data_IF_030744020574
#
_entry.id   IF_030744020574
#
_cell.length_a   1.000
_cell.length_b   1.000
_cell.length_c   1.000
_cell.angle_alpha   90.00
_cell.angle_beta   90.00
_cell.angle_gamma   90.00
#
_symmetry.space_group_name_H-M   'P 1'
#
loop_
_entity.id
_entity.type
_entity.pdbx_description
1 polymer ?
#
# COMPACT_ATOMS: atom_id res chain seq x y z
N UNK A 1 -16.43 -35.69 47.10
CA UNK A 1 -16.87 -34.34 46.48
C UNK A 1 -15.69 -33.00 46.85
N UNK A 2 -14.87 -32.43 45.97
CA UNK A 2 -13.74 -31.52 45.78
C UNK A 2 -14.36 -31.39 44.18
N UNK A 3 -14.40 -29.55 44.08
CA UNK A 3 -14.38 -29.04 42.75
C UNK A 3 -13.04 -28.73 41.97
N UNK A 4 -13.55 -29.09 40.47
CA UNK A 4 -12.40 -28.48 39.51
C UNK A 4 -12.62 -27.08 39.80
N UNK A 5 -11.30 -26.46 39.65
CA UNK A 5 -11.05 -24.84 39.27
C UNK A 5 -10.76 -24.86 37.70
N UNK A 6 -11.52 -24.27 36.73
CA UNK A 6 -11.62 -23.89 35.11
C UNK A 6 -10.77 -23.19 35.26
N UNK A 7 -9.28 -23.55 34.94
CA UNK A 7 -8.53 -21.86 34.32
C UNK A 7 -9.79 -21.34 33.10
N UNK A 8 -9.67 -20.19 33.25
CA UNK A 8 -10.43 -18.94 32.08
C UNK A 8 -9.19 -18.30 31.06
N UNK A 9 -8.78 -18.96 30.54
CA UNK A 9 -7.73 -18.50 29.46
C UNK A 9 -8.72 -17.16 29.13
N UNK A 10 -8.12 -15.87 29.49
CA UNK A 10 -8.45 -14.26 29.11
C UNK A 10 -7.27 -13.89 28.16
N UNK A 11 -7.52 -14.62 26.40
CA UNK A 11 -6.73 -13.55 25.81
C UNK A 11 -6.98 -12.26 25.79
N UNK A 12 -6.74 -11.21 26.18
CA UNK A 12 -6.88 -9.70 25.79
C UNK A 12 -5.76 -9.79 24.32
N UNK A 13 -6.64 -9.60 23.15
CA UNK A 13 -5.76 -9.51 22.36
C UNK A 13 -6.34 -7.87 22.14
N UNK A 14 -5.43 -7.05 22.58
CA UNK A 14 -5.28 -5.73 22.20
C UNK A 14 -4.34 -5.60 20.95
N UNK A 15 -5.37 -5.72 20.03
CA UNK A 15 -5.33 -5.48 18.39
C UNK A 15 -5.27 -4.22 18.32
N UNK A 16 -3.83 -3.73 18.68
CA UNK A 16 -3.64 -2.53 17.88
C UNK A 16 -3.26 -1.90 16.98
N UNK A 17 -4.49 -1.97 15.78
CA UNK A 17 -4.74 -1.38 14.76
C UNK A 17 -3.31 -0.04 14.17
N UNK A 18 -2.32 -0.93 14.23
CA UNK A 18 -0.81 0.07 13.96
C UNK A 18 -1.49 1.15 12.25
N UNK A 19 -2.63 1.88 12.55
CA UNK A 19 -2.92 2.55 10.84
C UNK A 19 -1.41 3.15 11.30
N UNK A 20 -0.78 3.07 10.30
CA UNK A 20 0.00 3.42 9.66
C UNK A 20 -0.19 5.12 9.37
N UNK A 21 -0.26 5.90 10.32
CA UNK A 21 -0.34 7.59 9.68
C UNK A 21 1.35 7.85 8.96
N UNK A 22 0.92 6.65 7.62
CA UNK A 22 2.29 7.79 6.69
C UNK A 22 2.05 9.74 6.51
N UNK A 23 2.17 10.12 7.53
CA UNK A 23 2.29 11.54 6.72
C UNK A 23 3.63 11.45 5.68
N UNK A 24 2.88 11.20 4.44
CA UNK A 24 4.08 11.36 3.32
C UNK A 24 4.57 12.92 3.06
N UNK A 25 5.75 13.49 3.86
CA UNK A 25 6.58 14.11 3.35
C UNK A 25 7.11 14.15 1.85
N UNK A 26 6.81 15.01 1.33
CA UNK A 26 7.26 14.98 -0.04
C UNK A 26 8.49 15.80 0.30
N UNK A 27 9.55 15.30 -0.60
CA UNK A 27 10.95 16.29 -0.85
C UNK A 27 10.66 17.23 -1.76
N UNK A 28 11.67 18.97 -1.62
CA UNK A 28 11.19 20.13 -2.93
C UNK A 28 12.15 20.01 -2.94
N UNK A 29 12.64 19.84 -4.20
CA UNK A 29 13.85 20.47 -5.31
C UNK A 29 13.60 21.68 -5.80
N UNK A 30 14.38 22.56 -5.82
CA UNK A 30 14.69 23.94 -6.79
C UNK A 30 15.73 23.56 -8.14
N UNK A 31 16.25 23.65 -9.12
CA UNK A 31 17.11 23.45 -10.25
C UNK A 31 17.75 22.46 -9.53
N UNK A 32 17.04 20.99 -9.31
CA UNK A 32 18.03 19.83 -8.88
C UNK A 32 18.74 19.97 -7.46
N UNK A 33 18.50 20.99 -6.55
CA UNK A 33 19.03 21.18 -5.10
C UNK A 33 17.85 21.00 -4.13
N UNK A 34 18.02 20.80 -3.38
CA UNK A 34 17.27 20.19 -2.05
C UNK A 34 17.20 21.64 -1.38
N UNK A 35 15.75 22.34 -1.16
CA UNK A 35 14.88 23.42 -0.66
C UNK A 35 15.68 22.85 0.82
N UNK A 36 16.04 23.93 1.16
CA UNK A 36 15.79 24.32 3.09
C UNK A 36 14.55 24.88 3.50
N UNK A 37 14.30 24.23 4.38
CA UNK A 37 12.74 24.57 5.15
C UNK A 37 13.12 24.15 6.42
N UNK A 38 12.55 25.14 7.63
CA UNK A 38 12.70 25.10 8.38
C UNK A 38 11.12 23.68 9.13
N UNK A 39 10.18 23.70 8.36
CA UNK A 39 9.30 22.54 9.14
C UNK A 39 9.40 22.12 7.42
N UNK A 40 9.12 20.76 7.40
CA UNK A 40 8.53 19.32 6.41
C UNK A 40 7.34 19.98 5.84
N UNK A 41 7.97 19.75 5.05
CA UNK A 41 6.69 19.65 3.74
C UNK A 41 5.74 18.48 4.09
N UNK A 42 3.69 19.07 3.89
CA UNK A 42 2.64 17.82 4.55
C UNK A 42 2.01 18.39 3.23
N UNK A 43 1.58 16.68 3.30
CA UNK A 43 -0.03 16.85 2.35
C UNK A 43 -1.01 16.78 2.93
N UNK A 44 -2.01 17.88 2.24
CA UNK A 44 -3.09 18.31 2.74
C UNK A 44 -4.04 19.08 1.87
N UNK A 45 -5.29 17.72 1.77
CA UNK A 45 -6.17 17.42 0.21
C UNK A 45 -5.70 17.39 -0.54
N UNK A 46 -4.31 16.34 -0.68
CA UNK A 46 -3.73 15.90 -1.84
C UNK A 46 -2.88 16.97 -2.68
N UNK A 47 -2.78 17.86 -1.97
CA UNK A 47 -1.45 18.90 -2.05
C UNK A 47 -0.75 19.35 -1.47
N UNK A 48 0.68 18.91 -1.53
CA UNK A 48 2.30 19.00 -1.05
C UNK A 48 2.43 20.32 -0.54
N UNK A 49 2.25 21.58 1.12
CA UNK A 49 2.44 22.21 1.46
C UNK A 49 3.12 22.31 2.18
N UNK A 50 3.68 23.76 1.45
CA UNK A 50 5.20 23.97 2.12
C UNK A 50 5.18 25.35 3.04
N UNK A 51 6.42 25.67 3.58
CA UNK A 51 5.96 26.80 4.68
C UNK A 51 6.45 28.06 3.70
N UNK A 52 5.57 28.63 3.63
CA UNK A 52 5.71 30.32 2.60
C UNK A 52 6.81 30.87 2.63
N UNK A 53 7.93 31.40 3.11
CA UNK A 53 9.01 31.52 2.89
C UNK A 53 10.24 30.96 2.76
N UNK A 54 9.84 29.95 2.71
CA UNK A 54 10.67 29.10 2.27
C UNK A 54 10.93 28.60 1.16
N UNK A 55 9.66 28.42 0.29
CA UNK A 55 9.68 28.15 -1.21
C UNK A 55 9.30 29.75 -1.89
N UNK A 56 8.92 30.85 -1.18
CA UNK A 56 9.33 31.90 -1.90
C UNK A 56 10.47 32.24 -2.25
N UNK A 57 11.22 32.24 -0.91
CA UNK A 57 12.92 32.96 -1.29
C UNK A 57 13.62 32.01 -1.85
N UNK A 58 13.35 30.32 -1.78
CA UNK A 58 14.07 29.56 -2.35
C UNK A 58 13.92 30.20 -3.65
N UNK A 59 12.87 30.49 -4.74
CA UNK A 59 12.38 30.90 -5.98
C UNK A 59 13.17 32.59 -6.46
N UNK A 60 13.62 33.21 -5.29
CA UNK A 60 14.08 34.62 -5.11
C UNK A 60 13.05 35.75 -5.14
N UNK A 61 12.09 35.06 -4.90
CA UNK A 61 11.05 36.81 -3.96
C UNK A 61 11.23 36.84 -2.62
N UNK A 62 11.29 38.38 -2.78
CA UNK A 62 10.83 38.80 -1.28
C UNK A 62 9.99 38.55 -0.80
N UNK A 63 9.53 38.84 0.49
CA UNK A 63 8.13 37.84 1.21
C UNK A 63 7.97 38.88 2.46
N UNK A 64 6.97 39.54 2.17
CA UNK A 64 6.08 40.54 3.55
C UNK A 64 5.08 39.49 4.31
N UNK A 65 4.85 39.87 5.36
CA UNK A 65 3.79 39.25 6.44
C UNK A 65 3.36 40.29 6.72
N UNK A 66 1.60 40.39 6.61
CA UNK A 66 0.86 41.59 7.47
C UNK A 66 -0.24 41.00 8.12
N UNK A 67 0.53 40.96 10.01
CA UNK A 67 -0.78 40.11 10.48
C UNK A 67 -2.05 41.20 10.78
N UNK A 68 -2.56 42.41 10.42
CA UNK A 68 -3.62 42.90 10.54
C UNK A 68 -4.67 42.54 9.26
N UNK A 69 -4.32 41.99 8.07
CA UNK A 69 -4.89 40.97 7.04
C UNK A 69 -4.74 40.04 6.93
N UNK A 70 -3.33 39.10 7.75
CA UNK A 70 -3.24 37.63 7.68
C UNK A 70 -2.78 37.71 6.16
N UNK A 71 -2.12 38.63 5.41
CA UNK A 71 -2.05 38.52 4.15
C UNK A 71 -0.28 38.05 4.12
N UNK A 72 -0.18 37.67 2.89
CA UNK A 72 0.81 37.35 2.66
C UNK A 72 1.46 38.19 1.27
N UNK A 73 2.37 39.14 1.14
CA UNK A 73 2.80 39.61 -0.67
C UNK A 73 3.86 39.05 -0.58
N UNK A 74 4.59 38.37 -1.74
CA UNK A 74 5.46 37.83 -2.42
C UNK A 74 5.75 38.88 -3.68
N UNK A 75 7.19 39.48 -3.99
CA UNK A 75 7.20 39.97 -5.00
C UNK A 75 8.68 39.51 -5.86
N UNK A 76 9.10 39.38 -7.03
CA UNK A 76 10.33 39.05 -7.91
C UNK A 76 9.72 39.69 -8.87
N UNK A 77 10.81 40.34 -9.55
CA UNK A 77 11.14 41.54 -10.98
C UNK A 77 9.60 41.97 -10.75
N UNK A 78 8.72 41.73 -12.06
CA UNK A 78 7.62 42.67 -12.28
C UNK A 78 6.26 41.77 -11.71
N UNK A 79 6.16 40.74 -10.80
CA UNK A 79 5.62 39.93 -10.42
C UNK A 79 4.83 40.22 -8.69
N UNK A 80 4.08 40.78 -8.52
CA UNK A 80 3.40 40.91 -7.06
C UNK A 80 2.22 39.82 -6.88
N UNK A 81 2.32 39.19 -5.86
CA UNK A 81 1.31 38.04 -5.42
C UNK A 81 1.04 37.77 -4.21
N UNK A 82 -0.28 37.99 -3.82
CA UNK A 82 -0.66 38.10 -2.62
C UNK A 82 -1.86 37.06 -2.45
N UNK A 83 -1.74 36.34 -0.94
CA UNK A 83 -2.10 35.37 -0.72
C UNK A 83 -2.89 35.64 1.19
N UNK A 84 -3.98 34.95 1.09
CA UNK A 84 -4.48 35.38 2.64
C UNK A 84 -4.73 34.16 2.90
N UNK A 85 -4.67 34.31 4.65
CA UNK A 85 -4.55 32.81 5.15
C UNK A 85 -6.12 32.23 5.14
N UNK A 86 -5.78 30.91 5.02
CA UNK A 86 -7.71 30.01 5.16
C UNK A 86 -8.45 30.98 3.82
N UNK A 87 -8.08 31.84 2.95
CA UNK A 87 -8.69 32.14 1.65
C UNK A 87 -8.49 31.26 0.24
N UNK A 88 -9.22 30.87 -0.49
CA UNK A 88 -9.00 30.19 -1.45
C UNK A 88 -8.80 31.63 -2.85
N UNK A 89 -9.07 32.67 -2.81
CA UNK A 89 -8.50 33.84 -3.84
C UNK A 89 -7.19 33.89 -3.33
N UNK A 90 -6.11 34.03 -4.22
CA UNK A 90 -4.76 34.90 -4.28
C UNK A 90 -5.34 35.42 -5.69
N UNK A 91 -3.82 36.64 -5.55
CA UNK A 91 -3.62 37.87 -6.37
C UNK A 91 -2.52 37.75 -7.35
N UNK A 92 -2.64 37.82 -8.57
CA UNK A 92 -1.03 37.65 -9.25
C UNK A 92 -1.28 38.80 -9.68
N UNK A 93 -0.57 40.04 -9.73
CA UNK A 93 -0.47 41.20 -10.67
C UNK A 93 -1.65 42.24 -9.79
N UNK A 94 -2.87 41.93 -9.12
CA UNK A 94 -4.03 42.10 -8.50
C UNK A 94 -5.36 41.28 -9.44
N UNK A 95 -4.54 40.50 -10.25
CA UNK A 95 -5.59 39.71 -11.13
C UNK A 95 -6.09 38.03 -9.97
N UNK A 96 -7.16 37.78 -10.06
CA UNK A 96 -7.89 37.07 -8.68
C UNK A 96 -7.49 35.45 -9.59
N UNK A 97 -7.29 34.97 -8.48
CA UNK A 97 -7.10 33.25 -9.36
C UNK A 97 -6.97 32.16 -7.93
N UNK A 98 -7.89 31.28 -8.31
CA UNK A 98 -8.11 30.36 -7.42
C UNK A 98 -7.07 29.56 -6.37
N UNK A 99 -7.24 29.07 -5.62
CA UNK A 99 -6.40 27.96 -5.03
C UNK A 99 -6.69 26.65 -4.80
N UNK A 100 -6.43 25.60 -5.35
CA UNK A 100 -7.29 24.42 -4.85
C UNK A 100 -7.23 24.15 -3.54
N UNK A 101 -6.01 24.65 -2.76
CA UNK A 101 -5.92 24.32 -1.38
C UNK A 101 -5.66 25.76 -1.04
N UNK A 102 -6.42 26.29 0.28
CA UNK A 102 -6.39 27.39 0.51
C UNK A 102 -4.77 27.37 1.57
N UNK A 103 -4.04 28.80 1.37
CA UNK A 103 -2.65 28.37 2.39
C UNK A 103 -3.09 28.88 3.85
N UNK A 104 -2.50 27.72 4.75
CA UNK A 104 -2.88 26.89 6.68
C UNK A 104 -2.27 27.42 7.30
N UNK A 105 -2.39 27.50 8.22
CA UNK A 105 -1.26 27.78 9.23
C UNK A 105 -1.35 26.33 10.32
N UNK A 106 -0.08 26.07 10.04
CA UNK A 106 0.84 24.77 10.50
C UNK A 106 1.79 24.53 11.43
N UNK A 107 1.81 24.42 12.99
CA UNK A 107 2.43 24.34 14.01
C UNK A 107 3.03 25.87 13.93
N UNK A 108 2.48 27.00 13.37
CA UNK A 108 2.92 28.36 13.67
C UNK A 108 3.60 28.57 12.54
N UNK A 109 3.73 28.11 11.35
CA UNK A 109 3.65 28.11 10.17
C UNK A 109 2.94 28.51 8.82
N UNK A 110 2.86 29.27 8.09
CA UNK A 110 1.95 29.46 7.44
C UNK A 110 2.37 28.40 5.72
N UNK A 111 1.56 27.43 5.83
CA UNK A 111 1.88 26.40 4.78
C UNK A 111 1.07 26.89 3.35
N UNK A 112 1.58 26.81 2.40
CA UNK A 112 1.53 27.09 0.81
C UNK A 112 1.54 26.18 0.03
N UNK A 113 0.73 25.73 -1.16
CA UNK A 113 0.50 25.12 -2.69
C UNK A 113 1.53 25.17 -3.10
N UNK A 114 2.79 23.99 -3.11
CA UNK A 114 3.96 24.48 -3.72
C UNK A 114 3.76 24.67 -5.35
N UNK A 115 2.90 24.22 -5.83
CA UNK A 115 2.57 24.44 -7.26
C UNK A 115 2.19 25.46 -7.63
N UNK A 116 1.69 26.50 -6.75
CA UNK A 116 0.63 27.08 -6.98
C UNK A 116 1.94 28.54 -6.90
N UNK A 117 2.94 28.63 -6.13
CA UNK A 117 3.51 29.39 -5.92
C UNK A 117 4.61 29.46 -6.61
N UNK A 118 5.18 27.94 -7.34
CA UNK A 118 6.19 28.04 -8.88
C UNK A 118 5.41 28.21 -10.00
N UNK A 119 4.32 28.04 -10.09
CA UNK A 119 3.64 28.51 -11.04
C UNK A 119 3.21 29.99 -11.20
N UNK A 120 2.95 30.74 -10.04
CA UNK A 120 2.79 32.25 -10.07
C UNK A 120 3.97 32.88 -10.55
N UNK A 121 5.36 31.84 -10.40
CA UNK A 121 7.05 32.53 -10.80
C UNK A 121 7.47 32.41 -12.07
N UNK A 122 6.40 31.50 -12.67
CA UNK A 122 6.96 31.02 -14.32
C UNK A 122 7.36 29.95 -13.94
N UNK A 123 7.51 29.50 -12.65
CA UNK A 123 8.46 27.71 -13.15
C UNK A 123 7.29 26.49 -12.94
N UNK A 124 7.91 25.72 -13.46
CA UNK A 124 8.01 24.20 -13.84
C UNK A 124 7.70 23.66 -12.74
N UNK A 125 6.72 22.48 -12.59
CA UNK A 125 6.58 21.79 -10.80
C UNK A 125 6.39 20.39 -12.07
N UNK A 126 7.49 19.49 -11.36
CA UNK A 126 6.71 18.04 -11.65
C UNK A 126 6.80 17.26 -10.05
N UNK A 127 5.86 15.98 -10.23
CA UNK A 127 6.03 15.21 -9.05
C UNK A 127 6.50 13.47 -9.98
N UNK A 128 7.18 13.24 -8.75
CA UNK A 128 7.73 11.77 -9.15
C UNK A 128 6.89 11.20 -7.65
N UNK A 129 5.94 10.41 -8.25
CA UNK A 129 5.43 9.55 -7.04
C UNK A 129 6.08 8.38 -6.59
N UNK A 130 6.92 8.10 -7.20
CA UNK A 130 8.09 6.97 -6.63
C UNK A 130 8.84 7.52 -5.78
N UNK A 131 9.41 8.47 -6.44
CA UNK A 131 10.49 8.89 -5.19
C UNK A 131 9.89 10.09 -4.02
N UNK A 132 8.65 10.51 -4.34
CA UNK A 132 8.07 11.54 -3.42
C UNK A 132 8.29 12.87 -3.45
N UNK A 133 8.84 13.21 -4.69
CA UNK A 133 9.75 14.05 -4.94
C UNK A 133 8.67 15.16 -5.77
N UNK A 134 9.01 16.49 -5.41
CA UNK A 134 8.40 17.59 -6.09
C UNK A 134 9.80 17.99 -6.40
N UNK A 135 9.98 18.14 -7.53
CA UNK A 135 11.01 19.00 -8.67
C UNK A 135 10.57 20.25 -9.26
N UNK A 136 10.81 21.60 -9.21
CA UNK A 136 10.87 22.83 -9.55
C UNK A 136 11.89 22.97 -10.33
N UNK A 137 11.89 23.37 -11.76
CA UNK A 137 12.63 24.26 -12.47
C UNK A 137 12.44 25.71 -12.90
N UNK A 138 13.35 26.94 -12.90
CA UNK A 138 13.01 28.09 -13.23
C UNK A 138 13.41 28.52 -14.56
N UNK A 139 14.34 27.20 -15.09
CA UNK A 139 14.69 27.26 -16.82
C UNK A 139 14.13 26.80 -17.17
N UNK A 140 13.54 26.61 -18.36
CA UNK A 140 12.31 25.96 -19.43
C UNK A 140 13.29 24.61 -20.35
N UNK A 141 14.18 24.76 -20.76
CA UNK A 141 14.86 23.98 -20.88
C UNK A 141 15.45 22.39 -20.00
N UNK A 142 15.72 22.93 -18.87
CA UNK A 142 16.20 22.25 -17.81
C UNK A 142 14.57 21.80 -17.63
N UNK A 143 13.99 22.30 -17.33
CA UNK A 143 12.41 21.56 -17.11
C UNK A 143 11.85 20.58 -17.94
N UNK A 144 12.37 21.00 -19.23
CA UNK A 144 12.02 19.65 -20.41
C UNK A 144 12.93 18.49 -20.40
N UNK A 145 14.16 18.56 -20.27
CA UNK A 145 14.54 17.56 -19.86
C UNK A 145 14.57 16.80 -18.90
N UNK A 146 14.17 16.97 -17.66
CA UNK A 146 14.04 16.57 -16.73
C UNK A 146 12.53 16.04 -16.69
N UNK A 147 11.21 16.61 -17.56
CA UNK A 147 10.53 15.83 -17.93
C UNK A 147 10.28 14.76 -18.60
N UNK A 148 11.51 14.65 -19.42
CA UNK A 148 11.76 13.50 -20.87
C UNK A 148 12.32 12.21 -19.62
N UNK A 149 12.99 12.37 -18.91
CA UNK A 149 13.77 11.97 -17.91
C UNK A 149 12.80 10.81 -17.23
N UNK A 150 12.00 12.04 -16.50
CA UNK A 150 11.25 11.29 -15.36
C UNK A 150 10.02 10.93 -15.96
N UNK A 151 9.82 10.75 -17.17
CA UNK A 151 8.38 10.02 -18.12
C UNK A 151 9.14 8.48 -18.80
N UNK A 152 10.83 8.63 -18.69
CA UNK A 152 11.34 7.34 -19.13
C UNK A 152 11.87 6.62 -18.16
N UNK A 153 12.05 6.98 -16.85
CA UNK A 153 11.94 6.39 -15.40
C UNK A 153 10.63 5.80 -15.13
N UNK A 154 9.65 6.66 -14.88
CA UNK A 154 8.13 5.91 -14.87
C UNK A 154 7.57 4.97 -15.50
N UNK A 155 7.56 4.74 -17.03
CA UNK A 155 7.55 3.78 -17.78
C UNK A 155 8.43 2.54 -17.48
N UNK A 156 10.19 2.58 -17.41
CA UNK A 156 10.60 1.51 -16.79
C UNK A 156 10.44 1.20 -15.48
N UNK A 157 9.99 1.66 -14.47
CA UNK A 157 9.16 1.05 -13.25
C UNK A 157 7.96 0.44 -13.26
N UNK A 158 6.94 1.60 -14.26
CA UNK A 158 5.66 0.22 -14.52
C UNK A 158 5.82 -1.02 -15.00
N UNK A 159 6.78 -0.93 -16.18
CA UNK A 159 7.39 -1.76 -16.77
C UNK A 159 7.55 -3.31 -16.16
N UNK A 160 8.68 -2.93 -14.86
CA UNK A 160 9.00 -3.73 -13.99
C UNK A 160 8.14 -4.45 -13.23
N UNK A 161 7.23 -3.61 -12.53
CA UNK A 161 6.01 -3.83 -11.54
C UNK A 161 5.05 -4.99 -12.51
N UNK A 162 4.32 -4.54 -13.83
CA UNK A 162 4.12 -5.53 -14.43
C UNK A 162 4.52 -7.19 -14.28
N UNK A 163 5.88 -6.55 -14.83
CA UNK A 163 6.54 -8.02 -15.26
C UNK A 163 6.42 -8.58 -13.61
N UNK A 164 6.42 -8.15 -12.82
CA UNK A 164 6.74 -8.87 -11.54
C UNK A 164 5.50 -8.94 -11.04
N UNK A 165 4.18 -8.57 -11.67
CA UNK A 165 3.00 -8.86 -11.54
C UNK A 165 2.32 -10.25 -11.85
N UNK A 166 3.16 -10.25 -13.42
CA UNK A 166 2.69 -11.38 -14.17
C UNK A 166 3.57 -12.67 -13.60
N UNK A 167 4.89 -12.37 -13.33
CA UNK A 167 5.46 -13.65 -12.46
C UNK A 167 5.35 -14.26 -11.45
N UNK A 168 4.29 -13.19 -10.71
CA UNK A 168 3.81 -13.41 -9.23
C UNK A 168 2.51 -14.14 -9.90
N UNK A 169 2.12 -13.56 -10.66
CA UNK A 169 0.65 -14.64 -10.94
C UNK A 169 0.69 -16.11 -11.60
N UNK A 170 1.91 -15.95 -12.69
CA UNK A 170 2.54 -17.17 -13.41
C UNK A 170 2.43 -18.13 -12.14
N UNK A 171 3.85 -17.52 -11.36
CA UNK A 171 4.21 -18.49 -10.03
C UNK A 171 3.00 -18.95 -8.90
N UNK A 172 2.09 -18.36 -8.84
CA UNK A 172 0.44 -18.43 -8.20
C UNK A 172 -0.35 -19.83 -8.73
N UNK A 173 -0.09 -19.94 -10.01
CA UNK A 173 -0.87 -20.61 -10.88
C UNK A 173 -0.58 -22.06 -11.05
N UNK A 174 0.89 -21.73 -11.00
CA UNK A 174 2.02 -23.20 -10.75
C UNK A 174 1.79 -23.71 -9.08
N UNK A 175 1.94 -23.02 -8.18
CA UNK A 175 1.27 -23.42 -7.28
C UNK A 175 0.03 -23.80 -6.94
N UNK A 176 -0.93 -23.46 -7.58
CA UNK A 176 -2.29 -23.89 -7.17
C UNK A 176 -2.65 -25.16 -7.82
N UNK A 177 -2.00 -25.30 -9.33
CA UNK A 177 -1.69 -26.81 -10.54
C UNK A 177 -1.07 -27.85 -9.38
N UNK A 178 -0.13 -27.40 -8.83
CA UNK A 178 0.73 -28.63 -8.03
C UNK A 178 0.09 -29.10 -6.72
N UNK A 179 -1.08 -28.30 -6.27
CA UNK A 179 -1.99 -28.29 -4.98
C UNK A 179 -2.55 -28.80 -5.24
N UNK A 180 -3.92 -29.20 -6.84
CA UNK A 180 -4.53 -29.76 -7.22
C UNK A 180 -4.10 -30.76 -7.58
N UNK A 181 -3.07 -31.35 -8.18
CA UNK A 181 -2.52 -32.72 -8.19
C UNK A 181 -1.67 -33.02 -7.09
N UNK A 182 -1.29 -33.03 -5.80
CA UNK A 182 -1.08 -33.52 -4.87
C UNK A 182 -2.51 -33.77 -4.29
N UNK A 183 -3.23 -33.08 -4.02
CA UNK A 183 -4.38 -33.69 -3.65
C UNK A 183 -5.29 -34.75 -4.03
N UNK A 184 -5.25 -34.59 -5.59
CA UNK A 184 -5.49 -35.41 -6.78
C UNK A 184 -4.79 -37.08 -5.98
N UNK A 185 -3.42 -37.05 -6.25
CA UNK A 185 -2.52 -37.94 -5.74
C UNK A 185 -3.08 -38.37 -4.33
N UNK A 186 -3.50 -37.53 -2.99
CA UNK A 186 -3.89 -37.87 -1.59
C UNK A 186 -4.99 -38.28 -2.14
N UNK A 187 -6.22 -38.47 -2.57
CA UNK A 187 -7.55 -38.85 -2.96
C UNK A 187 -7.38 -40.10 -3.62
N UNK A 188 -6.13 -40.10 -4.74
CA UNK A 188 -6.01 -42.07 -5.23
C UNK A 188 -5.67 -42.62 -4.54
N UNK A 189 -4.81 -42.13 -3.65
CA UNK A 189 -3.57 -43.00 -2.87
C UNK A 189 -5.04 -43.62 -1.63
N UNK A 190 -5.56 -42.84 -1.40
CA UNK A 190 -6.63 -42.89 -0.33
C UNK A 190 -7.76 -44.15 -0.61
N UNK A 191 -8.35 -44.14 -1.75
CA UNK A 191 -9.44 -44.74 -2.62
C UNK A 191 -8.74 -46.18 -2.77
N UNK A 192 -7.59 -46.22 -3.08
CA UNK A 192 -6.81 -47.66 -3.39
C UNK A 192 -6.14 -48.18 -2.50
N UNK A 193 -6.13 -47.42 -1.28
CA UNK A 193 -5.83 -48.18 0.67
C UNK A 193 -6.45 -49.59 0.09
N UNK A 194 -5.25 -50.55 0.06
CA UNK A 194 -5.93 -51.90 0.79
C UNK A 194 -6.68 -51.82 2.33
N UNK A 195 -7.73 -52.47 1.85
CA UNK A 195 -8.13 -53.02 3.27
C UNK A 195 -9.08 -54.15 3.34
N UNK A 196 -9.26 -55.26 4.68
CA UNK A 196 -9.36 -56.53 4.64
C UNK A 196 -11.04 -56.36 5.10
N UNK A 197 -11.80 -57.18 4.43
CA UNK A 197 -13.80 -57.33 4.71
C UNK A 197 -13.78 -59.10 4.79
N UNK A 198 -14.83 -59.12 5.82
CA UNK A 198 -15.49 -60.22 6.00
C UNK A 198 -16.46 -60.69 4.99
N UNK A 199 -16.48 -61.93 4.61
CA UNK A 199 -17.52 -62.03 3.33
C UNK A 199 -19.27 -61.39 3.65
N UNK A 200 -19.48 -62.00 5.13
CA UNK A 200 -20.71 -61.66 5.61
C UNK A 200 -21.13 -60.21 6.15
N UNK A 201 -19.40 -59.56 6.99
CA UNK A 201 -19.93 -58.69 7.70
C UNK A 201 -19.79 -57.07 7.40
N UNK A 202 -20.82 -56.61 8.16
CA UNK A 202 -20.59 -54.98 8.43
C UNK A 202 -19.51 -54.12 8.66
N UNK A 203 -18.21 -54.55 8.29
CA UNK A 203 -17.50 -53.77 8.85
C UNK A 203 -16.01 -54.21 7.85
N UNK A 204 -14.94 -53.24 7.76
CA UNK A 204 -13.58 -53.33 7.35
C UNK A 204 -12.29 -53.36 7.68
N UNK A 205 -11.40 -54.04 7.64
CA UNK A 205 -9.74 -53.92 9.01
C UNK A 205 -8.66 -53.38 8.07
N UNK A 206 -8.14 -52.49 8.82
CA UNK A 206 -6.76 -52.09 8.32
C UNK A 206 -5.51 -53.39 8.37
N UNK A 207 -6.13 -54.55 9.25
CA UNK A 207 -4.74 -55.56 8.56
C UNK A 207 -5.95 -56.93 9.04
N UNK A 208 -5.75 -57.88 8.41
CA UNK A 208 -5.69 -58.88 8.25
C UNK A 208 -6.03 -60.16 9.10
N UNK A 209 -5.14 -59.89 9.88
CA UNK A 209 -5.58 -59.96 11.46
C UNK A 209 -6.14 -60.11 12.88
N UNK A 210 -6.56 -58.95 12.13
CA UNK A 210 -8.05 -58.27 13.31
C UNK A 210 -8.90 -59.29 13.82
N UNK A 211 -8.69 -59.99 15.19
CA UNK A 211 -10.04 -60.43 15.45
C UNK A 211 -10.41 -61.73 15.76
N UNK A 212 -9.25 -62.51 14.75
CA UNK A 212 -9.37 -64.02 14.34
C UNK A 212 -10.32 -64.41 12.61
N UNK A 213 -10.75 -63.33 12.52
CA UNK A 213 -11.91 -63.92 11.20
C UNK A 213 -10.97 -64.65 10.33
N UNK A 214 -11.67 -64.75 8.89
CA UNK A 214 -11.79 -65.19 7.05
C UNK A 214 -11.99 -63.89 6.40
N UNK A 215 -10.68 -62.83 5.98
CA UNK A 215 -10.39 -61.68 5.62
C UNK A 215 -10.12 -62.23 4.01
N UNK A 216 -10.93 -60.71 3.14
CA UNK A 216 -10.50 -60.98 1.78
C UNK A 216 -9.81 -59.51 1.52
N UNK A 217 -8.79 -59.44 0.45
CA UNK A 217 -8.43 -57.69 0.62
C UNK A 217 -9.53 -57.41 -0.81
N UNK A 218 -9.81 -56.07 -0.07
CA UNK A 218 -10.38 -55.27 -0.83
C UNK A 218 -9.79 -53.56 -1.16
N UNK A 219 -10.22 -52.79 -1.71
CA UNK A 219 -9.99 -51.28 -1.43
C UNK A 219 -10.94 -50.66 -0.47
N UNK A 220 -10.04 -49.59 -0.28
CA UNK A 220 -11.04 -48.43 0.95
C UNK A 220 -12.10 -48.01 -0.21
N UNK A 221 -12.49 -47.59 -1.23
CA UNK A 221 -13.13 -47.35 -2.46
C UNK A 221 -14.42 -48.28 -2.01
N UNK A 222 -14.11 -49.93 -2.68
CA UNK A 222 -14.55 -50.98 -2.77
C UNK A 222 -15.88 -50.49 -1.15
N UNK A 223 -14.91 -50.67 -0.53
CA UNK A 223 -15.59 -51.52 1.38
C UNK A 223 -16.91 -50.64 1.55
N UNK A 224 -16.25 -48.52 1.32
CA UNK A 224 -17.27 -47.56 1.56
C UNK A 224 -17.93 -48.06 0.02
N UNK A 225 -18.36 -47.99 -0.77
CA UNK A 225 -19.36 -48.65 -1.82
C UNK A 225 -20.15 -49.48 -1.30
N UNK A 226 -19.67 -50.08 -0.54
CA UNK A 226 -20.21 -51.19 -0.25
C UNK A 226 -21.36 -50.86 1.03
N UNK A 227 -20.90 -49.76 1.91
CA UNK A 227 -21.60 -49.31 3.02
C UNK A 227 -20.98 -50.14 4.36
N UNK A 228 -19.62 -50.48 4.05
CA UNK A 228 -18.88 -50.97 5.29
C UNK A 228 -18.51 -50.04 6.24
N UNK A 229 -18.51 -49.95 7.80
CA UNK A 229 -17.73 -49.16 8.60
C UNK A 229 -16.61 -49.33 9.00
N UNK A 230 -15.53 -49.02 9.65
CA UNK A 230 -14.21 -49.24 9.87
C UNK A 230 -14.32 -49.95 11.16
N UNK A 231 -13.73 -50.78 11.54
CA UNK A 231 -13.73 -51.71 12.66
C UNK A 231 -12.93 -51.23 14.00
N UNK A 232 -13.91 -50.58 15.29
CA UNK A 232 -13.49 -49.72 16.31
C UNK A 232 -11.93 -49.96 16.65
N UNK A 233 -11.78 -51.68 16.71
CA UNK A 233 -10.59 -52.22 17.24
C UNK A 233 -9.10 -51.54 16.24
N UNK A 234 -9.25 -51.27 14.69
CA UNK A 234 -8.45 -51.31 14.04
C UNK A 234 -8.33 -49.68 13.91
N UNK A 235 -9.07 -48.75 14.16
CA UNK A 235 -8.97 -47.07 14.42
C UNK A 235 -8.70 -46.45 15.67
N UNK A 236 -9.03 -47.54 17.04
CA UNK A 236 -8.32 -47.49 18.21
C UNK A 236 -7.77 -46.57 18.39
#
# INVERSE_FOLDING_TARGET
>A
MKKSKKWIALFLAALCTFTPLTAFAADVNIDRKPLQMDVSPTVINGRTMVPMRSIFEGLGAAVEWNNYTRGITAQKEDKTITLYLNEKNAFINGVSHSLDTPAVAVNGRTMVPVRFVAESLDCKVYWDSYNQLVSIFTDNADAAAYAAELQKQQAARKAEEERLAAQRAAQKAEQERLAAQNKNTQTVSKKSTTVYVTPTGKRYHYSGSCNGGTYIASTLEKALARGLTPCKKCVG
#
